data_IF_873775142668
#
_entry.id   IF_873775142668
#
_cell.length_a   1.000
_cell.length_b   1.000
_cell.length_c   1.000
_cell.angle_alpha   90.00
_cell.angle_beta   90.00
_cell.angle_gamma   90.00
#
_symmetry.space_group_name_H-M   'P 1'
#
loop_
_entity.id
_entity.type
_entity.pdbx_description
1 polymer ?
#
# COMPACT_ATOMS: atom_id res chain seq x y z
N UNK A 1 -4.98 28.28 15.59
CA UNK A 1 -5.12 28.62 14.21
C UNK A 1 -5.15 27.16 13.53
N UNK A 2 -6.34 26.64 12.94
CA UNK A 2 -6.47 25.58 12.30
C UNK A 2 -5.57 25.90 11.18
N UNK A 3 -4.16 25.42 11.21
CA UNK A 3 -3.57 25.33 9.76
C UNK A 3 -4.46 23.94 8.47
N UNK A 4 -4.52 25.33 7.09
CA UNK A 4 -5.55 24.19 6.38
C UNK A 4 -4.09 23.18 5.91
N UNK A 5 -5.16 21.85 5.80
CA UNK A 5 -4.67 21.35 4.70
C UNK A 5 -4.88 21.38 3.50
N UNK A 6 -3.78 21.67 2.42
CA UNK A 6 -3.72 22.17 1.48
C UNK A 6 -3.68 21.10 0.50
N UNK A 7 -4.79 20.45 0.49
CA UNK A 7 -4.91 19.33 -0.98
C UNK A 7 -5.61 20.22 -1.79
N UNK A 8 -4.26 20.53 -2.53
CA UNK A 8 -4.08 21.06 -3.41
C UNK A 8 -4.58 20.20 -4.75
N UNK A 9 -5.80 19.47 -4.94
CA UNK A 9 -6.06 19.05 -6.17
C UNK A 9 -5.73 20.10 -7.41
N UNK A 10 -4.49 19.87 -7.92
CA UNK A 10 -4.19 20.48 -9.12
C UNK A 10 -5.46 20.09 -10.58
N UNK A 11 -6.46 20.28 -10.08
CA UNK A 11 -7.44 20.34 -11.08
C UNK A 11 -6.83 21.39 -12.07
N UNK A 12 -6.18 20.68 -12.82
CA UNK A 12 -4.71 20.84 -14.01
C UNK A 12 -6.32 21.65 -14.86
N UNK A 13 -6.61 22.62 -15.57
CA UNK A 13 -7.51 22.67 -16.35
C UNK A 13 -6.72 22.95 -17.49
N UNK A 14 -6.35 21.65 -17.94
CA UNK A 14 -5.87 21.52 -19.35
C UNK A 14 -6.69 20.82 -20.14
N UNK A 15 -7.36 22.16 -20.91
CA UNK A 15 -8.21 22.26 -21.92
C UNK A 15 -6.68 21.15 -23.03
N UNK A 16 -7.36 20.12 -23.27
CA UNK A 16 -7.10 19.83 -24.65
C UNK A 16 -7.06 20.63 -25.56
N UNK A 17 -5.89 21.03 -26.08
CA UNK A 17 -5.81 21.50 -27.46
C UNK A 17 -6.30 21.04 -29.11
N UNK A 18 -7.65 21.27 -29.18
CA UNK A 18 -7.55 20.98 -30.66
C UNK A 18 -8.55 22.10 -31.75
N UNK A 19 -8.23 22.04 -32.17
CA UNK A 19 -9.09 22.97 -33.61
C UNK A 19 -9.98 22.60 -34.86
N UNK A 20 -10.80 23.28 -35.19
CA UNK A 20 -11.76 22.54 -36.59
C UNK A 20 -12.90 21.24 -35.92
N UNK A 21 -13.68 21.80 -35.71
CA UNK A 21 -15.17 20.82 -36.07
C UNK A 21 -15.57 20.81 -37.59
N UNK A 22 -15.75 19.23 -38.23
CA UNK A 22 -16.88 18.97 -39.01
C UNK A 22 -17.45 17.89 -38.11
N UNK A 23 -18.60 18.59 -38.00
CA UNK A 23 -20.17 18.11 -37.96
C UNK A 23 -19.91 16.90 -38.83
N UNK A 24 -20.65 15.54 -38.64
CA UNK A 24 -21.36 14.58 -39.67
C UNK A 24 -22.39 14.00 -38.64
N UNK A 25 -23.21 13.90 -39.30
CA UNK A 25 -24.59 13.30 -38.73
C UNK A 25 -24.50 11.65 -38.08
N UNK A 26 -25.47 11.44 -37.47
CA UNK A 26 -25.63 10.28 -36.62
C UNK A 26 -26.16 9.41 -37.68
N UNK A 27 -26.13 8.42 -38.09
CA UNK A 27 -26.66 7.07 -38.64
C UNK A 27 -26.48 6.60 -37.73
N UNK A 28 -27.53 5.55 -37.75
CA UNK A 28 -28.26 4.70 -36.47
C UNK A 28 -27.93 2.92 -36.69
N UNK A 29 -26.68 2.66 -36.10
CA UNK A 29 -26.75 0.99 -36.40
C UNK A 29 -26.46 0.72 -35.39
N UNK A 30 -26.46 -0.28 -34.39
CA UNK A 30 -25.99 -0.99 -33.20
C UNK A 30 -24.57 -1.56 -33.38
N UNK A 31 -23.77 -1.51 -32.18
CA UNK A 31 -22.40 -2.44 -32.21
C UNK A 31 -22.64 -3.42 -31.47
N UNK A 32 -22.79 -4.49 -31.84
CA UNK A 32 -21.78 -5.39 -30.80
C UNK A 32 -20.69 -5.07 -30.62
N UNK A 33 -20.93 -5.33 -29.33
CA UNK A 33 -19.48 -5.38 -28.54
C UNK A 33 -18.02 -6.01 -28.59
N UNK A 34 -17.48 -5.28 -29.36
CA UNK A 34 -15.76 -5.30 -30.41
C UNK A 34 -14.92 -5.44 -28.72
N UNK A 35 -14.79 -6.28 -28.05
CA UNK A 35 -13.59 -5.84 -26.92
C UNK A 35 -12.28 -5.19 -28.11
N UNK A 36 -12.03 -4.12 -27.85
CA UNK A 36 -11.13 -3.46 -28.10
C UNK A 36 -10.05 -4.05 -27.68
N UNK A 37 -9.01 -4.80 -28.31
CA UNK A 37 -7.57 -4.93 -27.86
C UNK A 37 -6.89 -3.99 -27.35
N UNK A 38 -6.57 -3.53 -26.19
CA UNK A 38 -5.38 -2.17 -25.63
C UNK A 38 -4.42 -2.86 -25.94
N UNK A 39 -3.43 -1.82 -26.22
CA UNK A 39 -1.75 -2.56 -26.69
C UNK A 39 -1.43 -2.13 -25.21
N UNK A 40 -0.48 -2.68 -24.52
CA UNK A 40 -0.09 -2.64 -23.30
C UNK A 40 0.71 -1.48 -23.33
N UNK A 41 0.78 -0.58 -22.32
CA UNK A 41 1.19 1.21 -21.89
C UNK A 41 2.33 0.68 -21.51
N UNK A 42 3.17 1.33 -22.35
CA UNK A 42 4.72 1.19 -21.69
C UNK A 42 4.75 2.16 -20.80
N UNK A 43 5.61 2.16 -19.41
CA UNK A 43 6.05 3.54 -18.39
C UNK A 43 7.41 4.29 -18.72
N UNK A 44 7.50 4.84 -18.51
CA UNK A 44 8.89 5.64 -17.96
C UNK A 44 8.81 6.06 -16.30
N UNK A 45 9.93 6.48 -16.15
CA UNK A 45 9.81 6.86 -14.10
C UNK A 45 10.50 8.23 -14.26
N UNK A 46 9.81 8.51 -13.52
CA UNK A 46 10.12 9.99 -12.94
C UNK A 46 10.91 9.91 -11.66
N UNK A 47 11.70 10.54 -10.97
CA UNK A 47 12.69 10.31 -10.12
C UNK A 47 13.43 11.36 -9.52
N UNK A 48 13.59 12.02 -8.72
CA UNK A 48 13.55 13.46 -7.86
C UNK A 48 14.56 13.02 -6.53
N UNK A 49 14.68 14.38 -6.01
CA UNK A 49 15.50 13.74 -4.05
C UNK A 49 14.52 13.29 -3.29
N UNK A 50 12.95 13.37 -3.49
CA UNK A 50 12.25 13.25 -2.84
C UNK A 50 11.94 11.58 -2.72
N UNK A 51 11.43 11.29 -3.91
CA UNK A 51 10.54 9.86 -4.84
C UNK A 51 11.06 9.47 -6.12
N UNK A 52 10.66 8.53 -6.66
CA UNK A 52 10.93 7.93 -7.79
C UNK A 52 9.22 7.02 -7.90
N UNK A 53 8.15 7.41 -9.59
CA UNK A 53 7.21 6.98 -9.42
C UNK A 53 7.29 6.38 -11.24
N UNK A 54 6.40 5.61 -11.47
CA UNK A 54 6.40 5.37 -12.74
C UNK A 54 5.22 5.87 -13.63
N UNK A 55 5.20 6.52 -14.48
CA UNK A 55 3.68 7.06 -15.34
C UNK A 55 3.84 6.28 -16.77
N UNK A 56 2.93 6.56 -18.13
CA UNK A 56 3.11 6.49 -19.33
C UNK A 56 3.96 7.57 -20.08
N UNK A 57 4.99 6.27 -20.70
CA UNK A 57 5.78 7.32 -21.76
C UNK A 57 5.10 8.65 -22.23
N UNK A 58 3.91 8.29 -23.04
CA UNK A 58 3.02 8.90 -23.90
C UNK A 58 2.76 10.18 -23.44
N UNK A 59 2.41 10.16 -22.32
CA UNK A 59 2.48 11.15 -20.92
C UNK A 59 3.63 12.43 -20.91
N UNK A 60 2.64 13.98 -21.05
CA UNK A 60 3.98 14.68 -21.32
C UNK A 60 3.90 15.53 -19.80
N UNK A 61 5.46 15.38 -19.49
CA UNK A 61 5.50 16.49 -18.06
C UNK A 61 5.12 17.79 -18.63
N UNK A 62 4.42 18.33 -17.00
CA UNK A 62 3.93 19.78 -17.19
C UNK A 62 4.63 20.36 -16.40
N UNK A 63 4.98 21.72 -16.78
CA UNK A 63 6.14 22.70 -16.19
C UNK A 63 5.62 22.97 -14.84
N UNK A 64 5.45 22.86 -13.98
CA UNK A 64 5.13 23.04 -12.55
C UNK A 64 5.18 23.94 -12.09
N UNK A 65 6.24 24.59 -12.63
CA UNK A 65 6.87 26.55 -12.09
C UNK A 65 5.58 27.22 -12.33
N UNK A 66 4.72 26.99 -12.83
CA UNK A 66 3.22 27.68 -13.41
C UNK A 66 2.41 28.03 -12.70
N UNK A 67 2.29 26.75 -11.36
CA UNK A 67 1.41 26.50 -10.13
C UNK A 67 1.69 27.52 -9.22
N UNK A 68 3.18 27.95 -8.98
CA UNK A 68 3.40 29.08 -7.88
C UNK A 68 3.40 28.21 -6.53
N UNK A 69 3.31 26.86 -6.58
CA UNK A 69 2.99 26.13 -5.19
C UNK A 69 4.75 24.76 -4.78
N UNK A 70 5.40 24.89 -4.29
CA UNK A 70 6.31 24.22 -3.64
C UNK A 70 6.16 22.88 -3.45
N UNK A 71 5.04 22.47 -3.06
CA UNK A 71 4.22 21.56 -2.99
C UNK A 71 3.72 20.32 -3.88
N UNK A 72 3.78 21.04 -5.56
CA UNK A 72 4.01 19.98 -6.09
C UNK A 72 5.00 19.62 -6.52
N UNK A 73 5.22 18.68 -6.87
CA UNK A 73 6.33 17.81 -6.69
C UNK A 73 6.64 17.31 -8.49
N UNK A 74 5.21 16.95 -9.01
CA UNK A 74 5.17 16.22 -10.57
C UNK A 74 4.05 16.54 -11.05
N UNK A 75 3.77 16.53 -12.37
CA UNK A 75 2.43 16.80 -13.08
C UNK A 75 2.70 16.27 -14.43
N UNK A 76 1.93 15.56 -14.96
CA UNK A 76 2.20 14.87 -16.21
C UNK A 76 0.66 14.69 -16.84
N UNK A 77 0.83 14.44 -17.90
CA UNK A 77 -0.75 14.88 -18.43
C UNK A 77 -0.87 14.35 -19.97
N UNK A 78 -2.32 13.26 -20.03
CA UNK A 78 -1.73 12.99 -21.72
C UNK A 78 -2.82 13.75 -22.65
N UNK A 79 -1.62 14.66 -23.71
CA UNK A 79 -1.69 15.39 -24.28
C UNK A 79 -2.74 14.66 -25.72
N UNK A 80 -2.82 13.08 -25.57
CA UNK A 80 -3.34 12.43 -26.66
C UNK A 80 -4.96 12.17 -26.33
N UNK A 81 -5.52 12.80 -25.25
CA UNK A 81 -6.86 12.59 -24.97
C UNK A 81 -7.76 12.92 -25.73
N UNK A 82 -9.29 11.82 -26.71
CA UNK A 82 -10.03 12.44 -27.55
C UNK A 82 -11.11 13.41 -27.01
N UNK A 83 -10.84 13.52 -25.44
CA UNK A 83 -11.47 13.44 -24.07
C UNK A 83 -11.30 15.16 -24.28
N UNK A 84 -12.70 15.72 -23.80
CA UNK A 84 -12.91 17.14 -23.49
C UNK A 84 -11.73 17.05 -22.18
N UNK A 85 -11.69 16.50 -21.53
CA UNK A 85 -10.20 16.35 -20.22
C UNK A 85 -9.16 16.01 -20.75
N UNK A 86 -7.95 16.10 -20.31
CA UNK A 86 -6.09 15.93 -20.19
C UNK A 86 -6.68 14.92 -18.91
N UNK A 87 -6.27 13.56 -18.83
CA UNK A 87 -6.19 12.88 -17.94
C UNK A 87 -4.60 13.12 -17.40
N UNK A 88 -4.47 13.10 -16.09
CA UNK A 88 -3.19 13.20 -15.82
C UNK A 88 -2.98 12.39 -14.04
N UNK A 89 -1.56 12.81 -14.14
CA UNK A 89 -1.12 12.36 -12.51
C UNK A 89 -0.59 13.60 -11.78
N UNK A 90 -0.15 14.01 -10.32
CA UNK A 90 0.28 14.51 -10.01
C UNK A 90 0.50 14.02 -8.37
N UNK A 91 1.89 14.97 -8.22
CA UNK A 91 2.22 14.44 -6.46
C UNK A 91 2.51 15.69 -6.18
N UNK A 92 1.87 15.49 -4.95
CA UNK A 92 1.58 16.69 -3.60
C UNK A 92 2.68 16.04 -2.71
N UNK A 93 3.62 17.03 -2.08
CA UNK A 93 4.27 16.58 -0.65
C UNK A 93 4.03 17.72 0.11
N UNK A 94 3.35 17.23 1.22
CA UNK A 94 2.83 18.68 1.98
C UNK A 94 3.93 18.21 3.75
N UNK A 95 3.65 19.08 4.37
CA UNK A 95 4.29 18.78 5.66
C UNK A 95 3.47 18.41 6.51
N UNK A 96 3.79 17.22 7.38
CA UNK A 96 2.70 16.49 7.86
C UNK A 96 2.32 16.99 9.53
N UNK A 97 1.09 17.67 9.01
CA UNK A 97 0.97 18.17 10.45
C UNK A 97 0.13 17.69 11.33
N UNK A 98 0.15 16.44 10.93
CA UNK A 98 -1.18 15.14 11.46
C UNK A 98 -0.92 13.81 11.83
N UNK A 99 0.42 14.05 12.48
CA UNK A 99 1.40 13.13 12.95
C UNK A 99 0.78 12.16 13.74
N UNK A 100 -0.46 12.65 14.11
CA UNK A 100 -1.27 10.99 15.03
C UNK A 100 -2.60 11.06 13.91
N UNK A 101 -2.63 11.56 12.85
CA UNK A 101 -4.23 10.87 11.86
C UNK A 101 -3.74 9.78 11.01
N UNK A 102 -4.50 8.89 11.06
CA UNK A 102 -4.70 7.73 10.30
C UNK A 102 -4.93 8.69 8.55
N UNK A 103 -3.76 7.29 7.09
CA UNK A 103 -4.79 7.43 6.18
C UNK A 103 -5.91 8.24 5.64
N UNK A 104 -6.66 7.67 6.33
CA UNK A 104 -8.24 7.80 6.39
C UNK A 104 -9.11 8.81 6.72
N UNK A 105 -8.44 9.51 8.04
CA UNK A 105 -8.59 10.55 8.69
C UNK A 105 -7.98 11.72 7.51
N UNK A 106 -7.22 11.82 7.49
CA UNK A 106 -6.37 12.84 6.32
C UNK A 106 -6.85 12.43 5.28
N UNK A 107 -7.66 11.29 4.36
CA UNK A 107 -8.91 11.32 3.60
C UNK A 107 -10.19 11.98 3.58
N UNK A 108 -10.52 11.54 4.43
CA UNK A 108 -12.28 12.46 5.03
C UNK A 108 -11.70 13.99 5.61
N UNK A 109 -10.59 14.78 5.97
CA UNK A 109 -10.17 15.79 5.93
C UNK A 109 -10.24 16.20 4.25
N UNK A 110 -9.43 15.90 3.46
CA UNK A 110 -9.56 15.91 2.21
C UNK A 110 -10.65 16.53 1.45
N UNK A 111 -11.35 15.26 1.67
CA UNK A 111 -12.76 15.33 0.98
C UNK A 111 -13.99 16.48 1.81
N UNK A 112 -13.79 16.85 2.68
CA UNK A 112 -14.59 18.14 3.68
C UNK A 112 -13.58 19.23 2.61
N UNK A 113 -12.60 19.07 2.90
CA UNK A 113 -11.69 20.84 1.95
C UNK A 113 -12.12 20.96 0.25
N UNK A 114 -12.13 19.54 -0.29
CA UNK A 114 -12.75 19.30 -2.24
C UNK A 114 -13.49 19.92 -1.51
N UNK A 115 -14.99 19.16 -0.89
CA UNK A 115 -15.96 19.99 -1.28
C UNK A 115 -16.56 21.42 -0.97
N UNK A 116 -15.42 21.87 0.11
CA UNK A 116 -15.76 23.05 0.38
C UNK A 116 -14.89 24.21 -0.83
N UNK A 117 -13.90 23.65 -1.13
CA UNK A 117 -13.56 24.24 -1.95
C UNK A 117 -13.81 24.17 -3.95
N UNK A 118 -14.46 23.32 -4.03
CA UNK A 118 -15.10 22.46 -5.36
C UNK A 118 -14.38 23.58 -6.75
N UNK A 119 -15.51 24.28 -6.27
CA UNK A 119 -15.85 25.86 -7.29
C UNK A 119 -14.52 26.30 -7.81
N UNK A 120 -13.49 26.73 -6.69
CA UNK A 120 -12.08 26.87 -6.78
C UNK A 120 -11.54 26.29 -7.60
N UNK A 121 -11.69 24.37 -7.28
CA UNK A 121 -10.65 24.15 -7.75
C UNK A 121 -11.62 23.48 -9.25
N UNK A 122 -12.23 23.95 -9.72
CA UNK A 122 -12.83 23.85 -11.43
C UNK A 122 -13.59 22.52 -11.13
N UNK A 123 -14.21 22.22 -9.83
CA UNK A 123 -14.96 20.74 -9.97
C UNK A 123 -16.51 21.71 -9.00
N UNK A 124 -17.48 20.58 -9.80
CA UNK A 124 -18.81 20.43 -10.02
C UNK A 124 -19.57 19.13 -9.44
N UNK A 125 -20.04 19.36 -8.69
CA UNK A 125 -20.92 18.03 -7.97
C UNK A 125 -19.92 17.07 -7.47
N UNK A 126 -18.91 17.38 -6.61
CA UNK A 126 -17.77 16.71 -6.23
C UNK A 126 -18.34 15.66 -5.11
N UNK A 127 -17.74 14.22 -5.19
CA UNK A 127 -18.27 13.26 -4.46
C UNK A 127 -17.31 12.25 -3.91
N UNK A 128 -17.70 11.95 -2.93
CA UNK A 128 -16.62 10.60 -2.53
C UNK A 128 -17.27 9.60 -2.95
N UNK A 129 -16.11 8.68 -3.52
CA UNK A 129 -17.07 7.53 -3.71
C UNK A 129 -16.72 6.09 -2.83
N UNK A 130 -15.46 6.31 -2.77
CA UNK A 130 -15.15 5.04 -1.35
C UNK A 130 -13.39 5.55 -0.92
N UNK A 131 -13.09 4.80 0.38
CA UNK A 131 -11.75 4.65 0.61
C UNK A 131 -11.26 3.33 1.09
N UNK A 132 -10.17 2.63 0.36
CA UNK A 132 -9.57 1.85 0.56
C UNK A 132 -8.19 1.84 1.61
N UNK A 133 -8.34 1.16 2.50
CA UNK A 133 -7.01 1.32 3.69
C UNK A 133 -5.81 0.44 2.61
N UNK A 134 -4.73 1.00 2.69
CA UNK A 134 -3.20 0.08 1.72
C UNK A 134 -2.27 0.58 2.71
N UNK A 135 -1.44 -0.32 2.83
CA UNK A 135 -0.36 -0.38 3.22
C UNK A 135 0.91 0.09 2.49
N UNK A 136 1.53 1.21 2.91
CA UNK A 136 2.93 1.39 2.20
C UNK A 136 4.19 1.19 2.88
N UNK A 137 4.89 0.21 3.11
CA UNK A 137 6.10 0.07 3.81
C UNK A 137 6.02 0.12 5.16
N UNK A 138 4.47 -1.06 5.63
CA UNK A 138 4.67 -1.17 6.84
C UNK A 138 3.82 -0.15 7.45
N UNK A 139 3.12 0.82 6.53
CA UNK A 139 2.54 2.23 7.17
C UNK A 139 1.25 2.35 6.85
N UNK A 140 0.19 3.35 7.52
CA UNK A 140 -0.88 3.19 7.36
C UNK A 140 -0.77 3.90 6.30
N UNK A 141 -1.78 3.56 4.71
CA UNK A 141 -1.42 4.69 3.22
C UNK A 141 -3.01 4.45 2.80
N UNK A 142 -3.41 4.78 1.95
CA UNK A 142 -4.79 4.16 1.54
C UNK A 142 -5.41 5.01 0.47
N UNK A 143 -6.21 4.67 -0.56
CA UNK A 143 -6.81 5.16 -2.01
C UNK A 143 -7.83 5.84 -1.16
N UNK A 144 -8.02 6.55 -1.87
CA UNK A 144 -10.14 7.85 -1.51
C UNK A 144 -9.88 7.77 -3.07
N UNK A 145 -11.15 7.13 -3.67
CA UNK A 145 -11.79 7.39 -5.34
C UNK A 145 -12.88 8.33 -5.01
N UNK A 146 -12.66 9.17 -5.94
CA UNK A 146 -14.02 10.57 -5.51
C UNK A 146 -14.34 10.40 -7.28
N UNK A 147 -15.54 11.27 -7.28
CA UNK A 147 -15.95 11.50 -8.96
C UNK A 147 -16.23 13.43 -8.77
N UNK A 148 -16.04 14.07 -9.86
CA UNK A 148 -16.46 15.19 -10.28
C UNK A 148 -17.04 15.84 -11.13
N UNK A 149 -17.50 16.53 -12.26
CA UNK A 149 -17.68 17.31 -13.08
C UNK A 149 -16.94 18.11 -13.24
N UNK A 150 -15.71 18.49 -14.35
CA UNK A 150 -15.01 19.42 -14.28
C UNK A 150 -15.72 20.35 -15.54
N UNK A 151 -15.60 21.85 -14.58
CA UNK A 151 -16.26 22.72 -14.64
C UNK A 151 -16.07 23.34 -16.07
N UNK A 152 -15.24 23.40 -16.29
CA UNK A 152 -14.51 24.37 -17.70
C UNK A 152 -15.57 23.52 -18.84
N UNK A 153 -15.00 21.89 -18.75
CA UNK A 153 -15.26 20.62 -20.19
C UNK A 153 -16.85 20.12 -19.79
N UNK A 154 -17.23 20.11 -18.72
CA UNK A 154 -18.49 18.94 -18.15
C UNK A 154 -17.93 17.46 -18.45
N UNK A 155 -16.93 17.52 -18.67
CA UNK A 155 -16.22 15.74 -18.25
C UNK A 155 -16.66 15.51 -16.94
N UNK A 156 -17.14 14.61 -16.70
CA UNK A 156 -16.79 13.32 -15.48
C UNK A 156 -16.02 12.97 -15.51
N UNK A 157 -15.32 13.54 -14.31
CA UNK A 157 -13.63 12.60 -13.87
C UNK A 157 -14.07 11.59 -12.80
N UNK A 158 -13.29 10.53 -12.77
CA UNK A 158 -12.62 9.86 -11.64
C UNK A 158 -11.41 10.16 -11.16
N UNK A 159 -10.79 10.50 -9.44
CA UNK A 159 -10.31 11.15 -9.25
C UNK A 159 -9.98 10.08 -8.41
N UNK A 160 -8.49 9.50 -8.02
CA UNK A 160 -8.00 8.40 -7.53
C UNK A 160 -6.68 8.71 -6.43
N UNK A 161 -6.81 8.70 -5.66
CA UNK A 161 -5.47 9.39 -4.61
C UNK A 161 -5.24 8.36 -3.78
N UNK A 162 -3.88 8.41 -4.14
CA UNK A 162 -2.67 7.51 -3.24
C UNK A 162 -1.95 7.99 -2.02
N UNK A 163 -2.53 8.40 -0.79
CA UNK A 163 -2.23 9.02 0.30
C UNK A 163 -1.59 8.35 1.16
N UNK A 164 -0.26 8.89 1.62
CA UNK A 164 0.86 8.51 1.81
C UNK A 164 1.75 9.10 3.00
N UNK A 165 0.73 8.83 4.36
CA UNK A 165 1.44 9.90 5.65
C UNK A 165 2.77 9.40 6.19
N UNK A 166 3.61 10.31 6.26
CA UNK A 166 4.87 10.08 6.90
C UNK A 166 5.24 11.08 7.88
N UNK A 167 6.02 10.60 8.92
CA UNK A 167 6.56 11.41 9.76
C UNK A 167 6.83 12.98 9.24
N UNK A 168 7.24 13.34 8.32
CA UNK A 168 7.54 14.16 8.39
C UNK A 168 6.75 15.34 7.21
N UNK A 169 6.21 14.32 6.46
CA UNK A 169 5.84 14.71 4.75
C UNK A 169 4.32 13.45 5.01
N UNK A 170 2.94 14.34 3.90
CA UNK A 170 2.40 13.71 3.80
C UNK A 170 1.87 13.43 2.20
N UNK A 171 2.33 12.64 1.48
CA UNK A 171 2.61 12.33 0.28
C UNK A 171 1.80 11.82 -0.83
N UNK A 172 0.67 12.48 -1.81
CA UNK A 172 -0.46 12.47 -2.11
C UNK A 172 -0.10 12.25 -3.80
N UNK A 173 -0.18 10.99 -4.00
CA UNK A 173 -0.42 10.79 -5.77
C UNK A 173 -1.74 11.01 -5.98
N UNK A 174 -2.07 11.73 -7.18
CA UNK A 174 -3.52 11.72 -7.80
C UNK A 174 -3.20 11.55 -9.27
N UNK A 175 -4.38 10.50 -9.67
CA UNK A 175 -4.37 10.22 -10.71
C UNK A 175 -5.99 10.92 -11.22
N UNK A 176 -6.33 11.84 -12.27
CA UNK A 176 -7.50 12.46 -12.49
C UNK A 176 -7.85 11.69 -14.03
N UNK A 177 -8.83 11.07 -14.29
CA UNK A 177 -8.94 10.26 -15.55
C UNK A 177 -10.78 10.89 -16.00
N UNK A 178 -10.98 11.07 -17.06
CA UNK A 178 -11.99 11.00 -17.75
C UNK A 178 -12.66 9.63 -17.43
N UNK A 179 -13.84 9.42 -17.43
CA UNK A 179 -14.85 8.56 -17.43
C UNK A 179 -14.78 7.29 -18.54
N UNK A 180 -14.48 7.60 -19.39
CA UNK A 180 -13.93 6.55 -20.64
C UNK A 180 -12.55 6.39 -20.12
N UNK A 181 -11.47 7.44 -20.25
CA UNK A 181 -9.99 6.76 -19.94
C UNK A 181 -10.17 5.55 -18.41
N UNK A 182 -11.06 5.96 -17.72
CA UNK A 182 -10.79 5.38 -16.32
C UNK A 182 -11.49 3.66 -16.75
N UNK A 183 -12.82 3.43 -17.18
CA UNK A 183 -13.23 2.39 -17.63
C UNK A 183 -11.98 1.53 -18.68
N UNK A 184 -11.29 2.38 -19.81
CA UNK A 184 -10.59 1.90 -20.98
C UNK A 184 -8.90 1.45 -19.87
N UNK A 185 -8.30 2.15 -19.31
CA UNK A 185 -6.77 2.01 -19.17
C UNK A 185 -6.94 1.87 -17.20
N UNK A 186 -8.13 2.56 -16.17
CA UNK A 186 -7.89 3.40 -14.93
C UNK A 186 -7.39 2.04 -14.16
N UNK A 187 -8.00 1.19 -14.50
CA UNK A 187 -7.29 0.08 -13.32
C UNK A 187 -5.98 -0.04 -13.40
N UNK A 188 -5.58 -0.46 -14.61
CA UNK A 188 -3.81 -0.63 -15.32
C UNK A 188 -2.93 0.12 -14.42
N UNK A 189 -3.77 1.65 -14.65
CA UNK A 189 -2.97 2.78 -14.88
C UNK A 189 -2.37 2.50 -12.97
N UNK A 190 -4.18 2.51 -12.10
CA UNK A 190 -3.60 3.09 -10.77
C UNK A 190 -2.95 2.05 -10.40
N UNK A 191 -2.92 0.49 -10.60
CA UNK A 191 -1.95 -0.51 -10.30
C UNK A 191 -0.68 -0.38 -10.03
N UNK A 192 -0.43 0.18 -11.74
CA UNK A 192 1.13 0.21 -11.67
C UNK A 192 1.53 1.35 -11.67
N UNK A 193 0.68 3.02 -11.80
CA UNK A 193 1.54 3.93 -11.01
C UNK A 193 1.58 3.90 -9.28
N UNK A 194 0.60 3.48 -8.70
CA UNK A 194 1.02 3.62 -7.37
C UNK A 194 2.14 2.35 -7.01
N UNK A 195 1.93 1.31 -7.33
CA UNK A 195 2.80 0.10 -6.96
C UNK A 195 4.60 0.55 -7.34
N UNK A 196 4.56 1.56 -8.29
CA UNK A 196 6.21 1.81 -8.73
C UNK A 196 6.36 2.66 -7.53
N UNK A 197 5.68 3.70 -6.84
CA UNK A 197 5.85 4.81 -6.32
C UNK A 197 6.95 4.46 -5.02
N UNK A 198 8.20 4.87 -4.82
CA UNK A 198 8.89 4.86 -3.78
C UNK A 198 9.54 6.73 -2.84
N UNK A 199 9.14 6.22 -1.79
CA UNK A 199 10.20 7.78 -1.49
C UNK A 199 11.68 7.64 -1.16
N UNK A 200 12.27 8.36 -1.63
CA UNK A 200 13.48 8.18 -1.40
C UNK A 200 14.12 8.33 -0.03
N UNK A 201 13.51 8.55 0.70
CA UNK A 201 14.01 8.39 2.53
C UNK A 201 14.25 7.23 3.24
N UNK A 202 13.07 6.18 2.64
CA UNK A 202 12.76 5.29 2.78
C UNK A 202 13.80 3.95 1.70
N UNK A 203 13.71 4.90 0.84
CA UNK A 203 15.05 3.85 -0.18
C UNK A 203 16.49 4.26 0.37
N UNK A 204 16.64 5.02 0.65
CA UNK A 204 18.22 5.46 1.51
C UNK A 204 18.28 4.97 3.11
N UNK A 205 17.00 4.88 3.98
CA UNK A 205 17.28 4.46 4.83
C UNK A 205 17.55 2.61 4.89
N UNK A 206 16.77 1.80 3.58
CA UNK A 206 17.05 0.69 2.95
C UNK A 206 18.40 0.13 2.77
N UNK A 207 19.02 1.74 1.67
CA UNK A 207 20.39 1.19 1.18
C UNK A 207 21.34 1.54 2.02
N UNK A 208 21.10 2.50 3.02
CA UNK A 208 22.07 2.47 4.10
C UNK A 208 22.35 1.44 5.39
N UNK A 209 20.84 1.02 5.59
CA UNK A 209 21.44 -0.50 5.92
C UNK A 209 21.95 -1.39 5.12
N UNK A 210 21.74 -1.14 4.09
CA UNK A 210 22.61 -2.11 2.91
C UNK A 210 24.18 -2.11 3.31
N UNK A 211 24.42 -0.98 3.24
CA UNK A 211 26.25 -0.66 3.49
C UNK A 211 26.72 -1.27 4.42
N UNK A 212 25.74 -0.80 5.73
CA UNK A 212 26.73 -1.59 6.95
C UNK A 212 26.79 -3.04 7.03
N UNK A 213 25.63 -3.94 5.86
CA UNK A 213 25.82 -5.03 6.25
C UNK A 213 26.34 -6.43 5.51
N UNK A 214 27.68 -5.89 5.30
CA UNK A 214 28.46 -6.55 4.49
C UNK A 214 29.44 -7.63 5.21
N UNK A 215 28.88 -8.34 6.15
CA UNK A 215 29.08 -9.37 6.96
C UNK A 215 28.00 -10.16 7.85
N UNK A 216 27.49 -11.31 6.79
CA UNK A 216 27.28 -12.26 7.16
C UNK A 216 25.79 -12.98 6.26
N UNK A 217 25.88 -14.04 5.48
CA UNK A 217 25.25 -15.03 4.40
C UNK A 217 23.86 -14.91 5.21
N UNK A 218 22.81 -15.73 5.26
CA UNK A 218 22.19 -16.21 3.54
C UNK A 218 20.69 -16.45 3.59
N UNK A 219 19.92 -15.24 3.03
CA UNK A 219 18.65 -15.36 2.18
C UNK A 219 17.92 -14.57 1.76
N UNK A 220 17.57 -14.18 0.35
CA UNK A 220 17.18 -13.91 -0.63
C UNK A 220 16.72 -12.20 0.09
N UNK A 221 16.98 -11.29 -0.41
CA UNK A 221 16.19 -9.56 -0.82
C UNK A 221 15.98 -8.88 0.94
N UNK A 222 15.68 -9.94 1.89
CA UNK A 222 15.25 -8.82 3.22
C UNK A 222 15.74 -8.50 3.99
N UNK A 223 16.12 -7.22 4.35
CA UNK A 223 16.71 -7.10 6.25
C UNK A 223 15.79 -7.05 7.25
N UNK A 224 16.35 -8.00 8.08
CA UNK A 224 15.69 -8.22 9.16
C UNK A 224 16.09 -7.42 10.19
N UNK A 225 15.32 -6.55 11.08
CA UNK A 225 15.86 -5.70 12.11
C UNK A 225 16.22 -7.00 13.40
N UNK A 226 17.76 -7.10 13.28
CA UNK A 226 18.12 -7.67 14.48
C UNK A 226 18.61 -7.20 16.06
N UNK A 227 18.26 -5.50 15.97
CA UNK A 227 18.21 -4.48 17.62
C UNK A 227 17.07 -4.92 17.78
N UNK A 228 15.86 -5.38 17.44
CA UNK A 228 14.32 -4.63 18.51
C UNK A 228 14.03 -6.55 18.15
N UNK A 229 13.77 -6.74 19.45
CA UNK A 229 12.79 -7.94 19.56
C UNK A 229 11.34 -8.32 18.92
N UNK A 230 11.00 -6.80 19.50
CA UNK A 230 8.95 -6.46 19.68
C UNK A 230 9.01 -5.98 18.31
N UNK A 231 8.15 -7.82 18.13
CA UNK A 231 8.06 -7.86 16.33
C UNK A 231 6.60 -6.19 16.41
N UNK A 232 5.74 -5.50 17.22
CA UNK A 232 5.33 -5.07 16.98
C UNK A 232 5.71 -3.55 16.90
N UNK A 233 7.51 -3.42 16.65
CA UNK A 233 8.48 -2.59 17.24
C UNK A 233 9.37 -2.18 15.75
N UNK A 234 9.56 -3.22 15.66
CA UNK A 234 11.09 -3.82 15.12
C UNK A 234 10.52 -4.13 13.32
N UNK A 235 9.76 -4.08 12.98
CA UNK A 235 9.25 -4.31 11.18
C UNK A 235 8.86 -5.33 11.08
N UNK A 236 9.70 -6.64 11.59
CA UNK A 236 10.01 -8.22 11.19
C UNK A 236 8.70 -9.11 10.37
N UNK A 237 7.65 -8.50 11.09
CA UNK A 237 6.27 -9.17 10.94
C UNK A 237 5.97 -8.61 9.19
N UNK A 238 6.16 -7.52 8.50
CA UNK A 238 5.38 -7.14 7.26
C UNK A 238 6.91 -7.63 6.96
N UNK A 239 8.34 -7.70 6.91
CA UNK A 239 9.14 -8.40 6.44
C UNK A 239 8.93 -9.44 5.88
N UNK A 240 8.20 -10.58 7.09
CA UNK A 240 7.88 -11.95 6.92
C UNK A 240 6.41 -11.83 6.01
N UNK A 241 5.32 -11.07 5.85
CA UNK A 241 4.40 -11.20 5.01
C UNK A 241 4.88 -10.80 3.62
N UNK A 242 5.61 -9.75 3.32
CA UNK A 242 6.31 -9.69 1.99
C UNK A 242 7.33 -10.82 1.45
N UNK A 243 8.15 -11.35 2.23
CA UNK A 243 8.79 -12.83 1.92
C UNK A 243 7.66 -13.71 1.52
N UNK A 244 6.75 -14.16 2.37
CA UNK A 244 5.37 -15.37 2.56
C UNK A 244 4.67 -14.92 1.11
N UNK A 245 4.40 -13.52 0.47
CA UNK A 245 4.20 -13.26 -1.01
C UNK A 245 4.77 -13.78 -1.72
N UNK A 246 5.85 -13.44 -1.81
CA UNK A 246 6.67 -13.65 -3.02
C UNK A 246 7.27 -15.22 -3.19
N UNK A 247 7.64 -15.21 -1.92
CA UNK A 247 7.71 -17.23 -1.95
C UNK A 247 6.67 -18.29 -2.25
N UNK A 248 5.86 -18.04 -2.13
CA UNK A 248 4.55 -19.33 -1.98
C UNK A 248 4.40 -20.02 -0.04
N UNK A 249 3.81 -20.64 -0.61
CA UNK A 249 3.67 -21.59 0.68
C UNK A 249 5.03 -22.05 1.52
N UNK A 250 5.12 -21.66 2.56
CA UNK A 250 5.98 -22.38 3.73
C UNK A 250 5.81 -24.58 3.59
N UNK A 251 6.24 -24.74 2.80
CA UNK A 251 6.45 -26.14 3.15
C UNK A 251 7.00 -27.11 3.97
N UNK A 252 8.31 -26.29 4.25
CA UNK A 252 9.91 -26.45 4.38
C UNK A 252 10.07 -25.73 5.74
N UNK A 253 10.71 -26.15 6.62
CA UNK A 253 11.03 -25.69 7.93
C UNK A 253 12.85 -26.23 8.36
N UNK A 254 13.87 -25.69 8.78
CA UNK A 254 14.50 -26.68 9.26
C UNK A 254 14.16 -26.76 10.55
N UNK A 255 14.39 -28.21 11.48
CA UNK A 255 14.29 -28.52 13.01
C UNK A 255 15.32 -27.82 13.75
N UNK A 256 15.22 -26.82 14.84
CA UNK A 256 16.39 -26.16 15.55
C UNK A 256 15.47 -26.81 16.81
N UNK A 257 16.35 -26.31 18.10
CA UNK A 257 16.27 -25.91 19.39
C UNK A 257 15.63 -25.19 19.84
N UNK A 258 14.18 -25.25 19.86
CA UNK A 258 12.98 -24.29 20.51
C UNK A 258 13.35 -23.05 21.95
N UNK A 259 13.89 -23.90 22.91
CA UNK A 259 14.55 -23.37 23.85
C UNK A 259 16.27 -22.01 23.29
N UNK A 260 16.73 -22.08 22.15
CA UNK A 260 17.83 -21.84 21.65
C UNK A 260 16.99 -20.43 20.80
N UNK A 261 15.85 -20.61 19.65
CA UNK A 261 15.46 -19.70 19.06
C UNK A 261 14.94 -18.83 19.62
N UNK A 262 13.98 -19.12 21.03
CA UNK A 262 13.22 -18.41 21.91
C UNK A 262 14.61 -17.30 22.88
N UNK A 263 15.31 -18.04 23.25
CA UNK A 263 16.44 -17.30 23.93
C UNK A 263 17.37 -16.10 22.89
N UNK A 264 17.48 -16.46 21.86
CA UNK A 264 17.91 -15.38 20.76
C UNK A 264 17.47 -15.25 19.44
N UNK A 265 15.89 -14.83 19.20
CA UNK A 265 15.55 -15.06 18.46
C UNK A 265 15.58 -14.36 16.75
N UNK A 266 16.47 -13.20 17.22
CA UNK A 266 17.44 -12.36 15.96
C UNK A 266 18.41 -13.71 15.21
N UNK A 267 19.12 -14.86 15.83
CA UNK A 267 19.98 -15.67 14.99
C UNK A 267 19.22 -16.44 13.91
N UNK A 268 17.68 -16.05 13.93
CA UNK A 268 16.77 -17.16 13.48
C UNK A 268 15.78 -16.52 12.69
N UNK A 269 15.97 -15.08 12.81
CA UNK A 269 14.95 -13.61 11.25
C UNK A 269 15.15 -14.21 10.18
N UNK A 270 14.04 -14.72 9.63
CA UNK A 270 13.51 -14.89 8.09
C UNK A 270 14.24 -16.41 7.84
N UNK A 271 14.33 -17.06 8.56
CA UNK A 271 14.98 -18.57 8.47
C UNK A 271 13.78 -19.46 8.52
N UNK A 272 13.08 -20.01 7.48
CA UNK A 272 11.75 -20.79 8.13
C UNK A 272 12.57 -22.19 9.12
N UNK A 273 11.73 -22.47 10.10
CA UNK A 273 11.76 -22.83 11.19
C UNK A 273 10.84 -24.05 11.45
N UNK A 274 10.84 -25.22 11.46
CA UNK A 274 9.57 -26.21 12.09
C UNK A 274 9.53 -26.30 13.23
N UNK A 275 8.28 -25.67 13.83
CA UNK A 275 7.84 -26.01 14.76
C UNK A 275 6.75 -26.82 15.41
N UNK A 276 7.19 -27.85 16.67
CA UNK A 276 6.70 -28.86 16.93
C UNK A 276 5.81 -28.45 18.37
N UNK A 277 4.59 -28.93 18.63
CA UNK A 277 3.81 -29.00 19.41
C UNK A 277 2.22 -29.20 19.83
N UNK A 278 1.76 -28.55 21.19
CA UNK A 278 0.28 -28.89 20.74
C UNK A 278 -0.48 -27.24 20.83
N UNK A 279 -1.59 -27.47 20.09
CA UNK A 279 -2.50 -26.43 20.22
C UNK A 279 -2.91 -25.97 21.34
N UNK A 280 -2.98 -24.83 22.07
CA UNK A 280 -3.62 -24.40 22.82
C UNK A 280 -4.57 -23.26 22.78
N UNK A 281 -4.38 -22.88 21.82
CA UNK A 281 -5.58 -22.11 21.43
C UNK A 281 -5.57 -22.13 19.36
N UNK A 282 -6.59 -22.22 18.87
CA UNK A 282 -6.87 -21.56 17.15
C UNK A 282 -7.67 -20.69 17.34
N UNK A 283 -7.94 -19.64 16.61
CA UNK A 283 -8.44 -18.66 15.85
C UNK A 283 -8.82 -18.19 15.37
N UNK A 284 -9.68 -18.54 14.46
CA UNK A 284 -9.83 -17.58 13.31
C UNK A 284 -10.66 -16.27 12.87
N UNK A 285 -9.83 -15.66 12.02
CA UNK A 285 -10.44 -13.86 12.26
C UNK A 285 -11.52 -14.07 11.14
N UNK A 286 -12.30 -12.62 11.13
CA UNK A 286 -12.89 -12.72 10.06
C UNK A 286 -13.06 -12.34 9.29
N UNK A 287 -13.35 -12.95 7.26
CA UNK A 287 -13.36 -12.53 6.01
C UNK A 287 -12.70 -10.80 6.41
N UNK A 288 -13.17 -10.15 6.91
CA UNK A 288 -13.72 -8.92 6.82
C UNK A 288 -12.80 -8.02 7.85
N UNK A 289 -11.66 -8.87 8.09
CA UNK A 289 -10.60 -8.11 9.08
C UNK A 289 -9.64 -7.12 7.69
N UNK A 290 -9.64 -5.94 8.54
CA UNK A 290 -8.54 -5.29 7.98
C UNK A 290 -7.19 -5.66 8.57
N UNK A 291 -6.69 -7.29 8.44
CA UNK A 291 -5.41 -7.70 8.60
C UNK A 291 -5.12 -8.58 7.44
N UNK A 292 -3.74 -8.97 7.28
CA UNK A 292 -3.70 -9.56 5.80
C UNK A 292 -3.38 -10.94 6.86
N UNK A 293 -3.33 -11.19 8.15
CA UNK A 293 -3.49 -12.25 8.69
C UNK A 293 -5.40 -12.74 8.67
N UNK A 294 -5.13 -14.53 8.59
CA UNK A 294 -6.70 -15.42 9.06
C UNK A 294 -6.88 -16.20 9.77
N UNK A 295 -5.58 -16.06 10.84
CA UNK A 295 -5.90 -17.33 11.88
C UNK A 295 -4.45 -16.79 13.14
N UNK A 296 -4.91 -17.41 13.86
CA UNK A 296 -4.19 -16.85 15.22
C UNK A 296 -3.47 -18.69 15.59
N UNK A 297 -2.73 -18.83 16.06
CA UNK A 297 -2.56 -20.85 16.48
C UNK A 297 -1.61 -20.56 18.14
N UNK A 298 -1.66 -21.21 19.29
CA UNK A 298 -0.41 -20.61 20.10
C UNK A 298 -0.49 -22.24 20.54
N UNK A 299 1.14 -22.49 20.33
CA UNK A 299 1.61 -24.18 20.69
C UNK A 299 2.49 -23.99 21.84
N UNK A 300 2.00 -24.92 22.40
CA UNK A 300 3.16 -24.82 23.94
C UNK A 300 3.57 -26.30 23.38
N UNK A 301 5.13 -25.57 23.28
CA UNK A 301 6.11 -26.84 23.24
C UNK A 301 6.43 -27.71 24.33
N UNK A 302 7.25 -28.95 24.33
CA UNK A 302 7.85 -29.70 25.58
C UNK A 302 8.51 -29.04 26.39
N UNK A 303 9.17 -27.97 25.91
CA UNK A 303 9.74 -27.36 27.18
C UNK A 303 8.72 -26.12 28.06
N UNK A 304 7.97 -25.95 27.48
CA UNK A 304 7.25 -24.91 27.89
C UNK A 304 6.89 -23.35 27.38
N UNK A 305 7.88 -23.74 26.02
CA UNK A 305 7.99 -22.21 25.10
C UNK A 305 6.50 -21.69 24.32
N UNK A 306 5.75 -21.32 24.67
CA UNK A 306 4.72 -21.15 23.99
C UNK A 306 4.55 -20.04 22.87
N UNK A 307 4.51 -20.37 21.53
CA UNK A 307 4.49 -19.71 20.34
C UNK A 307 3.53 -19.89 19.90
N UNK A 308 3.45 -18.17 19.59
CA UNK A 308 2.06 -17.64 18.55
C UNK A 308 2.19 -17.25 17.16
N UNK A 309 1.43 -17.97 16.73
CA UNK A 309 1.45 -17.92 14.91
C UNK A 309 0.38 -17.64 14.74
N UNK A 310 1.23 -16.35 14.25
CA UNK A 310 -0.07 -15.52 12.89
C UNK A 310 0.07 -16.14 11.70
N UNK A 311 -1.12 -16.72 10.87
CA UNK A 311 -1.15 -17.25 9.57
C UNK A 311 -1.51 -16.28 8.57
N UNK A 312 -1.29 -15.83 7.27
CA UNK A 312 -1.90 -15.62 6.78
C UNK A 312 -3.16 -16.69 5.72
N UNK A 313 -3.35 -17.64 6.58
CA UNK A 313 -4.59 -18.43 5.60
C UNK A 313 -5.33 -18.88 6.88
N UNK A 314 -6.41 -19.36 6.84
CA UNK A 314 -7.44 -19.97 7.82
C UNK A 314 -7.08 -21.15 8.31
N UNK A 315 -7.35 -21.40 9.58
CA UNK A 315 -7.05 -22.98 10.77
C UNK A 315 -7.38 -23.90 10.23
N UNK A 316 -8.37 -23.95 9.10
CA UNK A 316 -8.60 -25.02 8.42
C UNK A 316 -9.35 -26.02 9.93
N UNK A 317 -8.19 -27.27 9.56
CA UNK A 317 -9.01 -28.11 10.89
C UNK A 317 -8.44 -28.19 12.21
N UNK A 318 -7.20 -27.34 12.28
CA UNK A 318 -6.65 -27.45 13.26
C UNK A 318 -7.79 -27.41 14.81
N UNK A 319 -7.58 -28.08 15.75
CA UNK A 319 -8.27 -27.69 16.93
C UNK A 319 -7.19 -27.70 18.61
N UNK A 320 -7.55 -27.31 19.69
CA UNK A 320 -7.27 -27.43 20.87
C UNK A 320 -6.64 -29.11 20.78
N UNK A 321 -5.50 -29.22 21.44
CA UNK A 321 -5.26 -30.43 21.94
C UNK A 321 -4.55 -31.11 20.69
N UNK A 322 -4.51 -31.06 19.62
CA UNK A 322 -3.91 -31.31 18.55
C UNK A 322 -2.49 -31.37 18.31
N UNK A 323 -1.37 -31.96 18.00
CA UNK A 323 -0.13 -32.48 17.72
C UNK A 323 0.21 -32.27 16.44
N UNK A 324 0.88 -31.17 16.34
CA UNK A 324 1.33 -30.19 14.96
C UNK A 324 2.49 -29.88 14.65
N UNK A 325 3.18 -30.22 13.39
CA UNK A 325 4.83 -28.95 12.95
C UNK A 325 4.06 -28.54 12.22
N UNK A 326 4.25 -27.08 12.51
CA UNK A 326 4.08 -25.85 11.57
C UNK A 326 5.52 -25.19 11.31
N UNK A 327 5.50 -25.08 9.93
CA UNK A 327 6.65 -24.28 9.39
C UNK A 327 6.10 -22.61 9.28
N UNK A 328 7.49 -21.87 10.38
CA UNK A 328 6.88 -20.45 10.19
C UNK A 328 8.52 -19.24 10.15
N UNK A 329 8.25 -18.10 9.88
CA UNK A 329 9.23 -17.34 10.33
C UNK A 329 9.49 -16.69 11.51
N UNK A 330 10.52 -16.73 12.07
CA UNK A 330 10.39 -16.09 13.51
C UNK A 330 10.26 -14.66 13.61
N UNK A 331 9.66 -13.88 14.00
CA UNK A 331 9.63 -12.14 13.97
C UNK A 331 9.88 -11.38 15.39
N UNK A 332 10.11 -12.17 16.19
CA UNK A 332 10.53 -11.33 17.48
C UNK A 332 9.75 -11.85 18.76
N UNK A 333 9.62 -11.66 19.89
CA UNK A 333 9.04 -12.03 21.07
C UNK A 333 8.32 -10.84 21.80
N UNK A 334 7.64 -11.12 22.18
CA UNK A 334 6.55 -10.01 23.19
C UNK A 334 5.92 -10.64 24.57
N UNK A 335 5.62 -9.95 25.15
CA UNK A 335 5.16 -9.87 26.15
C UNK A 335 3.76 -9.48 26.44
N UNK A 336 3.23 -10.90 26.26
CA UNK A 336 0.96 -10.99 26.80
C UNK A 336 0.64 -10.77 27.70
N UNK A 337 -0.12 -10.13 27.70
CA UNK A 337 -0.54 -10.02 29.31
C UNK A 337 -1.78 -11.23 29.41
N UNK A 338 -1.91 -12.12 30.71
CA UNK A 338 -2.98 -13.26 30.46
C UNK A 338 -3.75 -13.11 31.25
N UNK A 339 -5.21 -13.18 31.39
CA UNK A 339 -6.69 -12.88 31.55
C UNK A 339 -6.39 -13.22 33.27
N UNK A 340 -5.68 -13.52 34.11
CA UNK A 340 -5.59 -13.70 35.38
C UNK A 340 -4.38 -12.45 36.40
N UNK A 341 -4.29 -11.69 35.28
CA UNK A 341 -3.11 -10.83 35.73
C UNK A 341 -1.78 -11.42 35.71
N UNK A 342 -0.65 -10.48 35.04
CA UNK A 342 0.44 -11.03 34.95
C UNK A 342 0.60 -10.65 33.38
N UNK A 343 2.05 -11.33 32.25
CA UNK A 343 2.39 -11.77 31.68
C UNK A 343 2.97 -12.96 30.98
N UNK A 344 2.92 -13.02 30.22
CA UNK A 344 3.98 -14.27 29.53
C UNK A 344 4.60 -13.63 27.87
N UNK A 345 6.21 -14.13 27.92
CA UNK A 345 6.72 -14.09 27.21
C UNK A 345 6.08 -15.14 26.15
N UNK A 346 5.68 -14.79 24.71
CA UNK A 346 5.46 -15.29 23.42
C UNK A 346 6.30 -15.40 22.61
N UNK A 347 6.67 -16.55 21.47
CA UNK A 347 7.51 -16.47 20.40
C UNK A 347 6.58 -15.87 19.08
N UNK A 348 6.74 -15.56 18.75
CA UNK A 348 5.99 -14.53 17.74
C UNK A 348 6.70 -14.94 16.21
N UNK A 349 5.77 -15.79 15.53
CA UNK A 349 6.14 -16.60 14.31
C UNK A 349 5.12 -16.42 12.78
N UNK A 350 5.39 -15.97 11.95
CA UNK A 350 4.24 -15.66 11.14
C UNK A 350 4.91 -17.08 9.66
N UNK A 351 3.21 -17.22 9.30
CA UNK A 351 3.21 -18.58 8.27
C UNK A 351 1.98 -17.66 7.62
N UNK A 352 2.46 -18.91 5.81
CA UNK A 352 1.13 -18.63 5.37
C UNK A 352 0.57 -20.22 4.87
N UNK A 353 1.02 -21.25 5.60
CA UNK A 353 0.72 -22.72 5.55
C UNK A 353 0.73 -23.40 6.92
N UNK A 354 -0.35 -23.77 7.18
CA UNK A 354 -0.55 -24.85 8.60
C UNK A 354 -1.43 -25.80 7.88
N UNK A 355 -0.73 -26.86 7.14
CA UNK A 355 -1.24 -28.07 6.95
C UNK A 355 0.02 -28.86 7.04
#
# INVERSE_FOLDING_TARGET
>A
MKKLLTVLICALTLIGCNHESSIIEPNATDPESETKSVSPIVYKTFANEEFTIQYPEDWDEFDITIFNNPMIKMAVKNNNSENSFADNINVVVEPNNFSSMSAKDIAEYAVENLKQNQSAAGMDNFKKLKFEDKMFFSRDAGILICEYKHSATGAQVILTQFIVPLESNIYTVSISLSNDSYKSIGEDLVKNVFGSFVVSDIEKNAEESQAASQNQATNGSYEWNLADENPETNGNVIIALDYLIESGPLTEGSHEDIAKVFKAPWDYYGKPIAFEGIVSLVQDYPPESETFLRSEVLLSTEDNTIIDILSTVPSGNLKEDDAVSINGLVVGRMEVENAIGGTFTHLIVITNNLE
#
